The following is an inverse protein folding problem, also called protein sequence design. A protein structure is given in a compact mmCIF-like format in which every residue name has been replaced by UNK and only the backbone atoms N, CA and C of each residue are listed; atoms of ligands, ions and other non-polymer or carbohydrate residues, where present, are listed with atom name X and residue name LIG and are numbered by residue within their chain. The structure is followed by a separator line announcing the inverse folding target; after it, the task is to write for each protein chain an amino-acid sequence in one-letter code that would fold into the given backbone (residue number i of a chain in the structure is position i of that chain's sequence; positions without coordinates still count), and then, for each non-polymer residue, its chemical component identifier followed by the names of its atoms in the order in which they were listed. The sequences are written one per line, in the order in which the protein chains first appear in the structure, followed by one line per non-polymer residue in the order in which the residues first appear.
data_IF_419802382605
#
_entry.id   IF_419802382605
#
_cell.length_a   1.000
_cell.length_b   1.000
_cell.length_c   1.000
_cell.angle_alpha   90.00
_cell.angle_beta   90.00
_cell.angle_gamma   90.00
#
_symmetry.space_group_name_H-M   'P 1'
#
loop_
_entity.id
_entity.type
_entity.pdbx_description
1 polymer ?
#
# COMPACT_ATOMS: atom_id res chain seq x y z
N UNK A 1 -2.62 22.31 -26.26
CA UNK A 1 -2.89 23.46 -25.39
C UNK A 1 -3.19 23.16 -23.77
N UNK A 2 -4.67 22.95 -23.93
CA UNK A 2 -5.33 22.12 -23.04
C UNK A 2 -5.02 20.96 -22.02
N UNK A 3 -4.83 20.28 -23.08
CA UNK A 3 -3.70 18.98 -22.74
C UNK A 3 -2.46 18.92 -21.76
N UNK A 4 -1.98 19.52 -22.67
CA UNK A 4 -0.52 19.99 -21.74
C UNK A 4 -1.00 20.71 -20.17
N UNK A 5 -1.67 21.84 -20.11
CA UNK A 5 -1.79 22.47 -19.28
C UNK A 5 -2.23 21.56 -18.06
N UNK A 6 -3.06 20.81 -18.08
CA UNK A 6 -3.62 19.87 -17.03
C UNK A 6 -3.06 18.93 -16.59
N UNK A 7 -1.90 18.42 -17.69
CA UNK A 7 -0.60 17.24 -17.28
C UNK A 7 0.37 17.90 -16.38
N UNK A 8 0.70 19.28 -16.95
CA UNK A 8 1.31 19.70 -16.12
C UNK A 8 0.99 20.05 -14.76
N UNK A 9 -0.30 20.17 -14.30
CA UNK A 9 -1.15 20.42 -13.47
C UNK A 9 -0.97 19.62 -12.06
N UNK A 10 -1.00 18.10 -12.96
CA UNK A 10 -0.77 16.99 -12.07
C UNK A 10 0.36 16.56 -11.64
N UNK A 11 1.51 17.18 -11.89
CA UNK A 11 2.72 17.25 -11.12
C UNK A 11 3.06 17.61 -9.98
N UNK A 12 3.11 17.02 -9.08
CA UNK A 12 3.74 17.61 -7.72
C UNK A 12 4.96 18.30 -7.69
N UNK A 13 5.50 18.80 -6.16
CA UNK A 13 6.71 19.36 -6.07
C UNK A 13 7.55 17.87 -5.93
N UNK A 14 8.49 17.30 -6.96
CA UNK A 14 9.30 15.96 -6.91
C UNK A 14 10.41 16.58 -6.16
N UNK A 15 10.58 17.86 -6.16
CA UNK A 15 12.37 17.73 -4.84
C UNK A 15 11.49 18.04 -3.80
N UNK A 16 10.37 18.33 -3.38
CA UNK A 16 9.83 18.15 -1.96
C UNK A 16 9.84 16.65 -1.51
N UNK A 17 9.60 15.71 -2.32
CA UNK A 17 9.19 14.44 -2.27
C UNK A 17 10.27 13.49 -1.83
N UNK A 18 11.27 13.88 -3.29
CA UNK A 18 12.98 12.92 -2.59
C UNK A 18 13.34 13.53 -1.89
N UNK A 19 13.30 15.33 -1.45
CA UNK A 19 13.73 15.35 -0.01
C UNK A 19 13.06 14.96 1.04
N UNK A 20 11.75 14.76 1.22
CA UNK A 20 11.17 13.56 2.39
C UNK A 20 11.50 12.43 2.49
N UNK A 21 11.89 11.71 1.19
CA UNK A 21 12.18 10.29 0.97
C UNK A 21 14.00 10.18 1.84
N UNK A 22 14.44 11.35 1.04
CA UNK A 22 15.98 10.85 1.64
C UNK A 22 16.25 11.51 3.05
N UNK A 23 14.72 12.08 3.99
CA UNK A 23 14.75 12.02 5.49
C UNK A 23 14.69 11.03 6.19
N UNK A 24 15.77 11.00 7.19
CA UNK A 24 15.26 10.19 8.61
C UNK A 24 14.45 9.84 9.20
N UNK A 25 14.26 11.30 9.66
CA UNK A 25 12.76 11.66 10.36
C UNK A 25 11.87 11.87 9.68
N UNK A 26 11.34 11.82 8.30
CA UNK A 26 10.29 12.24 7.83
C UNK A 26 10.06 10.65 7.61
N UNK A 27 8.52 10.32 7.80
CA UNK A 27 7.53 8.92 7.68
C UNK A 27 6.92 9.27 6.00
N UNK A 28 7.49 8.16 5.60
CA UNK A 28 6.99 8.27 4.18
C UNK A 28 5.69 7.60 3.99
N UNK A 29 4.93 7.58 3.41
CA UNK A 29 3.73 7.43 3.31
C UNK A 29 3.35 6.80 2.15
N UNK A 30 2.27 5.70 1.97
CA UNK A 30 1.52 5.63 0.74
C UNK A 30 1.19 6.89 -0.13
N UNK A 31 0.76 7.67 0.49
CA UNK A 31 0.37 8.89 -0.10
C UNK A 31 1.60 9.62 -1.19
N UNK A 32 2.62 9.54 -0.22
CA UNK A 32 3.86 9.87 -1.04
C UNK A 32 4.05 9.08 -2.18
N UNK A 33 4.48 8.14 -1.64
CA UNK A 33 4.47 7.66 -3.01
C UNK A 33 3.52 7.34 -4.48
N UNK A 34 2.89 7.62 -3.79
CA UNK A 34 1.23 7.76 -5.32
C UNK A 34 1.40 9.03 -5.66
N UNK A 35 2.01 9.87 -5.06
CA UNK A 35 1.94 11.51 -5.58
C UNK A 35 3.20 11.18 -6.46
N UNK A 36 4.06 10.60 -5.67
CA UNK A 36 5.50 10.31 -6.57
C UNK A 36 5.55 9.94 -8.11
N UNK A 37 4.68 8.47 -7.88
CA UNK A 37 4.46 8.01 -9.10
C UNK A 37 3.34 8.31 -10.39
N UNK A 38 2.60 9.31 -9.64
CA UNK A 38 1.32 9.96 -10.23
C UNK A 38 2.00 11.03 -11.16
N UNK A 39 3.19 11.86 -9.90
CA UNK A 39 4.30 13.02 -11.54
C UNK A 39 4.71 12.56 -11.95
N UNK A 40 5.68 11.67 -11.94
CA UNK A 40 6.65 10.99 -12.76
C UNK A 40 5.44 10.23 -14.26
N UNK A 41 4.82 9.54 -14.16
CA UNK A 41 3.61 9.35 -14.79
C UNK A 41 3.36 10.36 -15.95
N UNK A 42 2.85 11.39 -15.17
CA UNK A 42 2.74 12.66 -15.89
C UNK A 42 3.78 13.43 -16.35
N UNK A 43 5.13 13.43 -16.27
CA UNK A 43 6.14 14.22 -16.93
C UNK A 43 6.26 13.15 -18.01
N UNK A 44 6.26 11.76 -18.26
CA UNK A 44 6.47 10.75 -19.21
C UNK A 44 4.98 11.40 -20.20
N UNK A 45 3.90 11.57 -19.70
CA UNK A 45 2.95 11.88 -20.87
C UNK A 45 3.12 13.29 -21.72
N UNK A 46 3.89 14.14 -20.52
CA UNK A 46 4.51 15.37 -21.16
C UNK A 46 5.20 15.43 -22.18
N UNK A 47 6.22 14.71 -22.03
CA UNK A 47 7.16 14.27 -23.02
C UNK A 47 6.74 13.52 -23.97
N UNK A 48 5.96 12.80 -23.83
CA UNK A 48 4.73 12.11 -25.37
C UNK A 48 4.17 13.31 -26.02
N UNK A 49 3.53 13.96 -25.34
CA UNK A 49 2.79 15.09 -25.66
C UNK A 49 4.10 16.40 -26.82
N UNK A 50 5.01 16.39 -26.27
CA UNK A 50 6.35 17.06 -27.30
C UNK A 50 6.31 16.06 -28.18
N UNK A 51 6.84 14.81 -28.42
CA UNK A 51 7.05 14.07 -29.20
C UNK A 51 5.72 13.86 -30.10
N UNK A 52 4.67 13.92 -29.75
CA UNK A 52 3.64 13.99 -31.25
C UNK A 52 2.77 14.73 -31.23
N UNK A 53 2.71 15.57 -29.93
CA UNK A 53 1.71 16.83 -30.56
C UNK A 53 2.32 18.10 -30.60
N UNK A 54 3.38 18.16 -30.85
CA UNK A 54 3.76 19.86 -31.93
C UNK A 54 3.72 19.15 -33.57
N UNK A 55 2.87 19.56 -34.24
CA UNK A 55 2.92 19.19 -35.73
C UNK A 55 4.43 20.09 -36.04
N UNK A 56 4.98 19.67 -37.08
CA UNK A 56 6.37 19.84 -37.91
C UNK A 56 6.56 21.36 -38.42
N UNK A 57 4.98 22.00 -38.68
CA UNK A 57 5.19 23.27 -39.09
C UNK A 57 5.27 23.97 -37.84
N UNK A 58 4.66 23.54 -36.55
CA UNK A 58 4.90 24.63 -35.34
C UNK A 58 6.57 24.25 -34.92
N UNK A 59 7.07 22.77 -35.07
CA UNK A 59 8.06 22.69 -35.09
C UNK A 59 9.04 23.80 -35.36
N UNK A 60 9.07 23.84 -37.25
CA UNK A 60 10.01 24.72 -37.93
C UNK A 60 9.41 26.10 -37.30
N UNK A 61 8.31 26.78 -37.01
CA UNK A 61 7.94 28.37 -36.52
C UNK A 61 8.96 28.78 -35.33
N UNK A 62 8.99 27.23 -34.19
CA UNK A 62 9.98 27.39 -33.09
C UNK A 62 11.28 27.32 -33.20
N UNK A 63 11.50 26.61 -33.90
CA UNK A 63 13.61 26.87 -34.70
C UNK A 63 13.43 28.09 -35.57
N UNK A 64 12.42 28.53 -36.13
CA UNK A 64 12.68 30.47 -36.62
C UNK A 64 12.59 31.37 -35.63
N UNK A 65 12.03 30.88 -34.57
CA UNK A 65 11.73 31.80 -33.44
C UNK A 65 12.65 31.55 -32.02
N UNK A 66 13.87 30.89 -32.38
CA UNK A 66 14.51 30.08 -31.52
C UNK A 66 14.02 29.78 -30.11
N UNK A 67 12.53 29.49 -29.66
CA UNK A 67 11.87 28.72 -28.85
C UNK A 67 12.36 27.45 -29.11
N UNK A 68 13.67 27.17 -27.92
CA UNK A 68 14.17 25.92 -27.68
C UNK A 68 13.79 25.25 -26.02
N UNK A 69 13.05 26.11 -25.60
CA UNK A 69 12.54 25.83 -24.31
C UNK A 69 12.02 24.39 -24.59
N UNK A 70 11.29 24.27 -25.07
CA UNK A 70 10.34 22.65 -25.08
C UNK A 70 11.06 21.73 -25.69
N UNK A 71 12.02 21.81 -26.49
CA UNK A 71 13.24 20.77 -26.66
C UNK A 71 13.88 20.63 -25.75
N UNK A 72 14.38 22.07 -25.15
CA UNK A 72 15.47 21.18 -23.99
C UNK A 72 14.75 20.87 -22.70
N UNK A 73 13.26 20.85 -22.30
CA UNK A 73 12.52 20.56 -21.27
C UNK A 73 12.55 19.14 -21.90
N UNK A 74 11.97 18.71 -23.10
CA UNK A 74 11.84 17.09 -23.82
C UNK A 74 13.01 15.95 -23.15
N UNK A 75 14.50 17.17 -23.32
CA UNK A 75 15.97 16.39 -23.13
C UNK A 75 15.39 15.63 -21.67
N UNK A 76 15.27 16.85 -20.86
CA UNK A 76 15.36 16.17 -19.80
C UNK A 76 14.70 15.17 -18.80
N UNK A 77 13.68 15.04 -19.44
CA UNK A 77 12.79 13.99 -19.28
C UNK A 77 13.08 12.97 -20.18
N UNK A 78 14.23 12.00 -20.03
CA UNK A 78 14.88 11.08 -20.57
C UNK A 78 14.20 9.85 -19.88
N UNK A 79 14.92 8.15 -20.77
CA UNK A 79 14.56 7.10 -20.39
C UNK A 79 15.22 6.85 -19.00
N UNK A 80 16.12 7.53 -18.15
CA UNK A 80 16.13 7.27 -17.12
C UNK A 80 14.76 7.47 -15.69
N UNK A 81 14.29 8.46 -16.00
CA UNK A 81 12.52 8.79 -15.54
C UNK A 81 12.23 7.36 -15.55
N UNK A 82 11.75 6.96 -16.75
CA UNK A 82 11.12 5.80 -16.90
C UNK A 82 11.54 4.55 -16.36
N UNK A 83 12.76 4.16 -16.58
CA UNK A 83 13.24 3.27 -15.43
C UNK A 83 13.35 3.62 -14.36
N UNK A 84 13.06 4.89 -13.39
CA UNK A 84 12.67 4.88 -11.90
C UNK A 84 11.55 4.64 -11.95
N UNK A 85 10.63 4.90 -12.55
CA UNK A 85 9.33 5.01 -12.60
C UNK A 85 9.08 3.27 -12.74
N UNK A 86 9.23 2.65 -13.44
CA UNK A 86 8.45 1.26 -13.66
C UNK A 86 9.78 0.30 -12.34
N UNK A 87 11.08 0.64 -12.59
CA UNK A 87 11.46 0.16 -10.86
C UNK A 87 10.42 0.60 -9.43
N UNK A 88 10.16 1.69 -9.67
CA UNK A 88 9.31 2.07 -8.52
C UNK A 88 7.87 0.95 -8.33
N UNK A 89 7.40 1.17 -9.70
CA UNK A 89 6.01 0.38 -9.62
C UNK A 89 6.25 -0.61 -9.42
N UNK A 90 7.55 -1.86 -10.21
CA UNK A 90 7.71 -3.20 -9.52
C UNK A 90 7.84 -3.19 -8.23
N UNK A 91 8.54 -2.43 -7.26
CA UNK A 91 7.99 -2.72 -6.00
C UNK A 91 7.19 -1.93 -5.39
N UNK A 92 6.35 -1.22 -5.43
CA UNK A 92 5.63 -0.48 -4.48
C UNK A 92 4.19 -0.79 -4.77
N UNK A 93 3.17 -0.91 -4.25
CA UNK A 93 1.89 -1.24 -4.01
C UNK A 93 1.20 -0.10 -3.51
N UNK A 94 1.08 0.93 -4.24
CA UNK A 94 0.44 2.32 -4.01
C UNK A 94 -1.35 1.67 -4.20
N UNK A 95 -1.48 0.57 -4.69
CA UNK A 95 -3.19 0.72 -4.61
C UNK A 95 -3.59 -0.23 -3.47
N UNK A 96 -2.93 -0.88 -2.96
CA UNK A 96 -3.40 -2.21 -1.92
C UNK A 96 -3.95 -1.11 -0.65
N UNK A 97 -3.28 -0.17 -0.46
CA UNK A 97 -3.34 0.34 0.77
C UNK A 97 -4.93 1.22 0.88
N UNK A 98 -5.97 0.93 -0.10
CA UNK A 98 -6.92 1.80 -0.49
C UNK A 98 -8.00 0.23 -0.19
N UNK A 99 -7.66 -0.61 -0.07
CA UNK A 99 -8.56 -2.05 -0.65
C UNK A 99 -8.78 -2.65 0.87
N UNK A 100 -7.55 -3.07 1.29
CA UNK A 100 -7.23 -3.97 2.62
C UNK A 100 -6.80 -3.31 3.74
N UNK A 101 -6.78 -2.30 3.58
CA UNK A 101 -6.36 -1.32 5.13
C UNK A 101 -5.07 -1.49 5.55
N UNK A 102 -4.07 -1.75 4.28
CA UNK A 102 -2.76 -2.72 5.11
C UNK A 102 -1.72 -1.35 5.39
N UNK A 103 -1.20 -1.35 5.51
CA UNK A 103 0.19 -0.29 5.74
C UNK A 103 0.97 -0.99 5.07
N UNK A 104 1.16 -1.97 4.89
CA UNK A 104 2.52 -2.48 3.24
C UNK A 104 2.78 -2.14 2.39
N UNK A 105 3.32 -1.63 1.92
CA UNK A 105 3.61 -1.24 0.34
C UNK A 105 4.35 -1.52 -0.62
N UNK A 106 4.70 -3.30 -0.21
CA UNK A 106 5.34 -3.86 -0.96
C UNK A 106 4.87 -4.32 -2.13
N UNK A 107 5.26 -4.72 -3.21
CA UNK A 107 4.14 -5.39 -4.37
C UNK A 107 4.21 -6.96 -3.97
N UNK A 108 3.01 -7.75 -4.35
CA UNK A 108 3.33 -9.17 -4.39
C UNK A 108 4.30 -9.72 -5.68
N UNK A 109 4.89 -10.71 -5.12
CA UNK A 109 6.52 -11.36 -5.79
C UNK A 109 7.41 -10.54 -6.24
N UNK A 110 7.56 -9.41 -5.32
CA UNK A 110 8.90 -8.80 -4.63
C UNK A 110 9.35 -9.51 -4.17
N UNK A 111 9.15 -10.30 -2.76
CA UNK A 111 9.88 -10.94 -2.00
C UNK A 111 8.98 -12.27 -1.37
N UNK A 112 9.13 -12.92 -1.71
CA UNK A 112 8.68 -14.25 -1.01
C UNK A 112 8.31 -14.64 0.42
N UNK A 113 9.59 -14.15 1.28
CA UNK A 113 9.43 -14.18 2.45
C UNK A 113 8.21 -13.25 3.09
N UNK A 114 8.32 -11.83 2.58
CA UNK A 114 6.92 -11.37 2.73
C UNK A 114 5.98 -11.41 2.24
N UNK A 115 5.92 -12.22 1.36
CA UNK A 115 4.45 -12.86 0.53
C UNK A 115 3.89 -13.91 1.25
N UNK A 116 4.79 -15.13 2.02
CA UNK A 116 4.72 -15.84 2.90
C UNK A 116 4.09 -15.93 4.02
N UNK A 117 4.97 -14.73 4.74
CA UNK A 117 4.07 -14.20 6.04
C UNK A 117 2.63 -13.30 5.68
N UNK A 118 2.55 -12.76 4.64
CA UNK A 118 1.25 -12.02 4.34
C UNK A 118 0.23 -12.98 4.00
N UNK A 119 0.48 -13.95 3.84
CA UNK A 119 -0.20 -15.35 3.61
C UNK A 119 -1.09 -15.61 4.66
N UNK A 120 -0.26 -15.72 5.74
CA UNK A 120 -0.32 -16.23 6.93
C UNK A 120 -1.51 -15.32 7.73
N UNK A 121 -1.13 -14.27 7.77
CA UNK A 121 -1.81 -13.37 8.40
C UNK A 121 -2.96 -13.24 7.43
N UNK A 122 -3.56 -12.92 5.84
CA UNK A 122 -4.81 -13.04 5.49
C UNK A 122 -5.30 -14.24 5.95
N UNK A 123 -5.26 -15.76 6.21
CA UNK A 123 -5.52 -16.90 6.68
C UNK A 123 -5.67 -16.61 8.08
N UNK A 124 -5.09 -16.32 9.37
CA UNK A 124 -5.30 -15.99 10.35
C UNK A 124 -6.64 -15.92 10.57
N UNK A 125 -7.48 -14.90 10.09
CA UNK A 125 -8.72 -14.99 11.10
C UNK A 125 -9.72 -16.10 10.48
N UNK A 126 -9.24 -16.70 9.71
CA UNK A 126 -10.68 -18.17 9.37
C UNK A 126 -9.70 -19.24 10.30
N UNK A 127 -9.03 -18.93 10.67
CA UNK A 127 -7.97 -20.38 11.48
C UNK A 127 -8.62 -19.66 12.98
N UNK A 128 -8.45 -18.39 13.06
CA UNK A 128 -8.85 -18.41 14.59
C UNK A 128 -10.01 -18.76 14.89
N UNK A 129 -11.30 -17.96 13.94
CA UNK A 129 -12.59 -18.86 13.73
C UNK A 129 -12.64 -20.20 14.01
N UNK A 130 -11.80 -21.07 13.02
CA UNK A 130 -11.84 -22.27 13.41
C UNK A 130 -11.67 -22.69 14.99
N UNK A 131 -9.94 -22.58 15.29
CA UNK A 131 -10.09 -23.14 16.69
C UNK A 131 -11.13 -22.30 17.69
N UNK A 132 -11.30 -21.22 17.34
CA UNK A 132 -12.87 -20.79 18.82
C UNK A 132 -13.80 -22.05 17.65
N UNK A 133 -14.23 -22.39 16.96
CA UNK A 133 -15.60 -23.00 16.96
C UNK A 133 -14.98 -24.82 17.64
N UNK A 134 -14.08 -24.68 17.75
CA UNK A 134 -13.21 -25.97 18.05
C UNK A 134 -12.97 -26.28 19.77
N UNK A 135 -12.83 -25.30 20.05
CA UNK A 135 -12.79 -25.12 21.63
C UNK A 135 -14.26 -24.83 21.91
N UNK A 136 -15.07 -24.07 21.65
CA UNK A 136 -16.38 -24.08 21.92
C UNK A 136 -17.49 -25.58 21.83
N UNK A 137 -16.94 -26.48 21.28
CA UNK A 137 -17.42 -27.89 21.26
C UNK A 137 -17.08 -28.82 22.46
N UNK A 138 -15.78 -27.91 22.84
CA UNK A 138 -14.97 -28.91 24.26
C UNK A 138 -15.77 -28.17 25.39
N UNK A 139 -16.15 -26.68 25.21
CA UNK A 139 -17.13 -26.11 26.32
C UNK A 139 -18.87 -26.07 25.76
N UNK A 140 -19.25 -26.61 25.29
CA UNK A 140 -20.70 -27.07 25.57
C UNK A 140 -21.52 -26.87 26.43
N UNK A 141 -20.84 -27.02 27.59
CA UNK A 141 -21.82 -26.55 28.70
C UNK A 141 -21.79 -25.16 28.98
N UNK A 142 -20.98 -23.92 28.57
CA UNK A 142 -20.82 -22.51 28.61
C UNK A 142 -21.58 -21.35 27.31
N UNK A 143 -22.34 -22.67 26.77
CA UNK A 143 -23.31 -22.01 25.79
C UNK A 143 -24.44 -21.22 25.81
N UNK A 144 -24.62 -21.45 27.36
CA UNK A 144 -25.92 -21.18 27.74
C UNK A 144 -26.11 -19.11 28.22
N UNK A 145 -24.69 -18.89 27.94
CA UNK A 145 -24.39 -17.27 27.73
C UNK A 145 -24.93 -16.75 26.52
N UNK A 146 -25.16 -15.23 26.73
CA UNK A 146 -26.18 -14.49 26.11
C UNK A 146 -24.99 -13.86 24.84
N UNK A 147 -24.08 -14.36 24.97
CA UNK A 147 -22.82 -13.99 23.81
C UNK A 147 -21.69 -15.42 23.45
N UNK A 148 -21.98 -15.64 22.55
CA UNK A 148 -20.46 -16.76 22.23
C UNK A 148 -19.21 -16.43 22.65
N UNK A 149 -18.13 -17.34 23.38
CA UNK A 149 -17.23 -16.82 23.35
C UNK A 149 -15.98 -17.11 21.75
N UNK A 150 -15.05 -16.07 21.96
CA UNK A 150 -14.64 -15.48 20.38
C UNK A 150 -13.32 -15.37 21.11
N UNK A 151 -12.34 -15.52 20.15
CA UNK A 151 -10.63 -14.90 20.18
C UNK A 151 -10.65 -12.81 19.45
N UNK A 152 -10.53 -12.70 20.37
CA UNK A 152 -9.87 -11.45 20.67
C UNK A 152 -8.59 -10.78 20.69
N UNK A 153 -8.16 -9.87 19.96
CA UNK A 153 -6.40 -9.29 20.34
C UNK A 153 -6.62 -8.06 20.78
N UNK A 154 -5.52 -8.36 21.74
CA UNK A 154 -4.63 -7.13 22.79
C UNK A 154 -3.50 -7.09 22.66
N UNK A 155 -3.15 -5.71 22.20
CA UNK A 155 -1.27 -5.54 21.84
C UNK A 155 -0.93 -5.84 22.72
N UNK A 156 -0.99 -6.01 24.07
CA UNK A 156 0.18 -6.02 24.93
C UNK A 156 0.15 -7.53 25.54
N UNK A 157 -1.07 -8.29 24.87
CA UNK A 157 -0.93 -9.80 25.61
C UNK A 157 -0.73 -10.59 24.24
N UNK A 158 -1.48 -10.48 22.69
CA UNK A 158 -1.83 -11.19 21.95
C UNK A 158 -3.31 -11.71 21.29
N UNK A 159 -3.33 -12.39 21.21
CA UNK A 159 -4.69 -13.55 20.84
C UNK A 159 -5.15 -13.86 22.42
N UNK A 160 -6.29 -14.05 22.31
CA UNK A 160 -7.13 -14.30 23.59
C UNK A 160 -8.55 -14.56 23.13
N UNK A 161 -8.56 -15.99 24.03
CA UNK A 161 -9.98 -16.96 23.88
C UNK A 161 -11.07 -15.76 25.08
N UNK A 162 -11.84 -14.90 24.56
CA UNK A 162 -13.04 -14.36 25.85
C UNK A 162 -14.49 -15.54 25.72
N UNK A 163 -14.33 -15.66 27.09
CA UNK A 163 -15.18 -16.63 27.80
C UNK A 163 -16.50 -15.08 28.27
N UNK A 164 -18.03 -14.77 27.71
CA UNK A 164 -18.60 -13.98 28.50
C UNK A 164 -19.22 -14.52 28.98
N UNK A 165 -19.09 -14.82 30.59
CA UNK A 165 -20.19 -15.10 31.38
C UNK A 165 -19.97 -14.73 32.79
N UNK A 166 -20.48 -15.10 34.05
CA UNK A 166 -20.37 -15.17 35.23
C UNK A 166 -18.94 -15.79 35.33
N UNK A 167 -18.37 -15.77 36.65
CA UNK A 167 -16.92 -16.75 37.11
C UNK A 167 -16.59 -18.02 36.61
N UNK A 168 -16.01 -18.93 35.68
CA UNK A 168 -16.27 -20.22 35.55
C UNK A 168 -16.02 -20.85 36.96
N UNK A 169 -16.86 -21.63 37.30
CA UNK A 169 -16.84 -21.94 38.63
C UNK A 169 -16.00 -23.31 38.69
N UNK A 170 -15.08 -23.27 39.71
CA UNK A 170 -13.79 -23.77 40.21
C UNK A 170 -13.44 -25.23 39.95
N UNK A 171 -14.61 -26.20 39.35
CA UNK A 171 -14.56 -27.21 38.84
C UNK A 171 -14.45 -27.15 37.38
N UNK A 172 -14.78 -26.21 36.74
CA UNK A 172 -14.75 -25.78 35.37
C UNK A 172 -13.10 -25.35 34.96
N UNK A 173 -12.72 -24.37 35.40
CA UNK A 173 -11.39 -24.25 36.12
C UNK A 173 -10.45 -25.25 35.75
N UNK A 174 -10.47 -26.17 36.73
CA UNK A 174 -9.96 -28.05 36.86
C UNK A 174 -10.05 -28.28 35.89
N UNK A 175 -11.03 -28.49 34.83
CA UNK A 175 -11.07 -29.03 33.86
C UNK A 175 -10.08 -28.65 32.29
N UNK A 176 -9.74 -27.29 32.48
CA UNK A 176 -8.78 -26.69 31.70
C UNK A 176 -7.68 -27.79 31.62
N UNK A 177 -7.58 -28.14 30.55
CA UNK A 177 -5.47 -28.87 30.03
C UNK A 177 -4.92 -27.68 30.13
N UNK A 178 -3.93 -27.63 31.24
CA UNK A 178 -2.80 -26.83 31.12
C UNK A 178 -1.79 -27.65 30.25
N UNK A 179 -1.36 -26.54 29.34
CA UNK A 179 -0.33 -26.54 27.73
C UNK A 179 0.77 -25.97 28.58
N UNK A 180 1.82 -26.77 28.65
CA UNK A 180 3.41 -26.56 29.02
C UNK A 180 4.07 -26.21 27.71
#
# INVERSE_FOLDING_TARGET
MASLRETVKSVKDISHLLKKFNSPTSLCTSNDWTSFLKSISALLHVNKIFEVGVSESLREHMRRFNLDIIEKAGLCISTEIDYVFELALGVIDVTRSKEKGYQTLVKEGFCAELDELRQIYEELPEFLQEVSSMELEHFSHLQKEKLPPCIVYIQQIGYLMCIFGEKLDETALNKLPEFD
#
